data_IF_349502655396
#
_entry.id   IF_349502655396
#
_cell.length_a   1.000
_cell.length_b   1.000
_cell.length_c   1.000
_cell.angle_alpha   90.00
_cell.angle_beta   90.00
_cell.angle_gamma   90.00
#
_symmetry.space_group_name_H-M   'P 1'
#
loop_
_entity.id
_entity.type
_entity.pdbx_description
1 polymer ?
#
# COMPACT_ATOMS: atom_id res chain seq x y z
N UNK A 1 -20.42 -26.73 12.28
CA UNK A 1 -21.55 -26.93 13.32
C UNK A 1 -22.73 -26.16 14.16
N UNK A 2 -22.79 -25.70 12.63
CA UNK A 2 -24.03 -24.41 12.28
C UNK A 2 -25.20 -25.09 10.85
N UNK A 3 -25.43 -26.59 10.86
CA UNK A 3 -26.71 -27.12 10.15
C UNK A 3 -27.79 -26.45 10.29
N UNK A 4 -28.11 -25.07 10.32
CA UNK A 4 -29.33 -24.11 10.43
C UNK A 4 -30.18 -24.71 9.23
N UNK A 5 -31.28 -26.13 9.54
CA UNK A 5 -31.95 -26.44 8.54
C UNK A 5 -33.37 -25.99 8.61
N UNK A 6 -34.60 -25.77 7.17
CA UNK A 6 -35.47 -25.72 7.62
C UNK A 6 -36.26 -25.76 9.09
N UNK A 7 -36.52 -26.67 9.22
CA UNK A 7 -37.25 -27.10 10.69
C UNK A 7 -36.33 -26.25 12.14
N UNK A 8 -35.36 -26.72 12.34
CA UNK A 8 -35.02 -25.15 12.86
C UNK A 8 -35.18 -23.83 13.42
N UNK A 9 -35.29 -23.34 11.87
CA UNK A 9 -35.59 -21.73 12.00
C UNK A 9 -37.03 -21.65 12.30
N UNK A 10 -37.61 -22.58 11.44
CA UNK A 10 -39.25 -22.68 12.24
C UNK A 10 -39.32 -22.84 13.93
N UNK A 11 -38.49 -23.48 14.45
CA UNK A 11 -38.40 -23.61 15.90
C UNK A 11 -38.27 -22.21 16.62
N UNK A 12 -37.60 -21.83 16.17
CA UNK A 12 -36.91 -20.69 16.29
C UNK A 12 -37.80 -19.57 15.99
N UNK A 13 -38.04 -19.28 15.48
CA UNK A 13 -39.32 -18.35 14.53
C UNK A 13 -40.50 -18.49 16.02
N UNK A 14 -41.14 -20.02 16.03
CA UNK A 14 -41.99 -19.89 16.73
C UNK A 14 -41.92 -19.46 18.27
N UNK A 15 -40.46 -19.97 19.06
CA UNK A 15 -39.70 -19.49 19.96
C UNK A 15 -40.20 -17.67 19.81
N UNK A 16 -39.55 -17.54 18.77
CA UNK A 16 -39.46 -15.85 19.09
C UNK A 16 -40.62 -15.24 18.83
N UNK A 17 -41.78 -16.14 18.32
CA UNK A 17 -43.23 -15.37 18.47
C UNK A 17 -44.14 -15.57 19.20
N UNK A 18 -43.81 -16.43 20.44
CA UNK A 18 -44.17 -16.66 21.76
C UNK A 18 -43.58 -16.01 22.84
N UNK A 19 -42.21 -16.08 22.94
CA UNK A 19 -41.18 -14.78 23.71
C UNK A 19 -41.54 -13.36 23.54
N UNK A 20 -41.20 -12.96 21.95
CA UNK A 20 -41.81 -11.32 21.66
C UNK A 20 -42.90 -10.97 21.40
N UNK A 21 -43.89 -12.11 20.81
CA UNK A 21 -45.32 -12.09 20.93
C UNK A 21 -45.04 -12.03 18.57
N UNK A 22 -46.42 -12.07 18.44
CA UNK A 22 -46.83 -11.82 17.05
C UNK A 22 -47.07 -10.36 16.63
N UNK A 23 -47.37 -9.30 17.39
CA UNK A 23 -47.28 -7.98 17.21
C UNK A 23 -46.22 -7.18 17.61
N UNK A 24 -45.25 -7.59 18.28
CA UNK A 24 -44.15 -7.15 18.38
C UNK A 24 -42.88 -7.18 18.20
N UNK A 25 -42.60 -8.56 17.51
CA UNK A 25 -42.05 -9.00 16.36
C UNK A 25 -41.50 -8.71 15.17
N UNK A 26 -42.56 -8.18 15.16
CA UNK A 26 -42.53 -7.24 13.32
C UNK A 26 -41.74 -6.05 13.81
N UNK A 27 -42.14 -4.91 15.03
CA UNK A 27 -41.72 -4.13 15.18
C UNK A 27 -40.24 -4.07 15.57
N UNK A 28 -39.34 -4.93 16.15
CA UNK A 28 -38.53 -5.55 16.47
C UNK A 28 -37.79 -5.48 15.30
N UNK A 29 -37.90 -6.36 14.60
CA UNK A 29 -37.69 -6.84 13.47
C UNK A 29 -37.17 -5.53 12.28
N UNK A 30 -38.80 -4.47 12.10
CA UNK A 30 -38.43 -3.10 11.46
C UNK A 30 -36.79 -2.04 12.46
N UNK A 31 -36.99 -2.21 13.49
CA UNK A 31 -36.00 -1.68 14.35
C UNK A 31 -34.64 -2.21 14.03
N UNK A 32 -34.53 -3.56 14.50
CA UNK A 32 -33.43 -3.82 14.45
C UNK A 32 -32.50 -4.28 12.45
N UNK A 33 -33.51 -4.12 11.39
CA UNK A 33 -33.45 -4.13 10.04
C UNK A 33 -33.19 -2.46 9.92
N UNK A 34 -33.76 -1.78 10.34
CA UNK A 34 -33.32 0.05 10.21
C UNK A 34 -31.85 0.31 10.61
N UNK A 35 -31.24 0.18 11.77
CA UNK A 35 -30.31 0.14 12.31
C UNK A 35 -28.81 -0.87 11.72
N UNK A 36 -29.22 -2.42 11.73
CA UNK A 36 -28.57 -3.08 10.66
C UNK A 36 -27.74 -2.22 9.50
N UNK A 37 -29.33 -1.76 8.55
CA UNK A 37 -29.54 -1.18 7.27
C UNK A 37 -28.50 0.61 7.08
N UNK A 38 -28.81 1.04 7.88
CA UNK A 38 -27.69 2.45 8.77
C UNK A 38 -26.49 2.13 9.11
N UNK A 39 -26.12 1.21 9.49
CA UNK A 39 -24.72 0.61 9.97
C UNK A 39 -23.40 0.18 8.58
N UNK A 40 -24.57 -0.79 7.83
CA UNK A 40 -24.16 -0.95 6.57
C UNK A 40 -23.89 0.32 5.50
N UNK A 41 -24.93 1.38 5.32
CA UNK A 41 -24.53 2.03 4.79
C UNK A 41 -23.74 3.24 5.09
N UNK A 42 -23.35 3.10 6.46
CA UNK A 42 -22.27 3.90 6.79
C UNK A 42 -20.85 3.12 7.01
N UNK A 43 -20.66 1.83 6.83
CA UNK A 43 -19.36 1.35 6.12
C UNK A 43 -19.28 1.24 4.82
N UNK A 44 -20.31 1.34 4.03
CA UNK A 44 -20.18 2.06 2.48
C UNK A 44 -19.60 3.23 2.24
N UNK A 45 -20.18 4.06 3.24
CA UNK A 45 -19.43 5.56 3.02
C UNK A 45 -17.89 5.53 3.05
N UNK A 46 -17.81 4.90 4.73
CA UNK A 46 -16.16 4.65 5.12
C UNK A 46 -15.16 4.17 3.88
N UNK A 47 -16.16 3.04 3.72
CA UNK A 47 -15.17 2.19 2.86
C UNK A 47 -14.88 3.15 1.43
N UNK A 48 -16.26 4.06 1.17
CA UNK A 48 -16.10 5.13 -0.58
C UNK A 48 -14.68 5.88 -0.29
N UNK A 49 -14.77 6.45 1.41
CA UNK A 49 -14.14 7.85 1.38
C UNK A 49 -12.45 7.06 1.87
N UNK A 50 -12.27 5.83 2.30
CA UNK A 50 -10.83 5.00 2.31
C UNK A 50 -10.61 4.71 0.86
N UNK A 51 -11.38 4.25 -0.16
CA UNK A 51 -11.13 4.31 -1.16
C UNK A 51 -10.28 5.32 -1.73
N UNK A 52 -10.96 6.52 -1.62
CA UNK A 52 -10.98 7.78 -2.34
C UNK A 52 -9.28 8.07 -1.94
N UNK A 53 -9.49 7.81 -0.48
CA UNK A 53 -7.89 8.72 -0.06
C UNK A 53 -6.75 7.87 -0.64
N UNK A 54 -6.96 5.88 0.19
CA UNK A 54 -6.08 5.17 -0.57
C UNK A 54 -5.37 5.38 -2.45
N UNK A 55 -6.63 5.50 -2.92
CA UNK A 55 -6.19 5.76 -4.49
C UNK A 55 -5.47 7.08 -4.40
N UNK A 56 -5.53 8.10 -3.58
CA UNK A 56 -4.75 9.23 -3.90
C UNK A 56 -3.02 9.05 -3.39
N UNK A 57 -3.56 8.03 -2.15
CA UNK A 57 -2.04 7.46 -1.42
C UNK A 57 -1.13 6.12 -2.63
N UNK A 58 -2.02 5.68 -2.89
CA UNK A 58 -1.51 4.36 -4.35
C UNK A 58 -0.47 5.37 -5.37
N UNK A 59 -1.53 6.54 -5.98
CA UNK A 59 -0.91 6.94 -7.11
C UNK A 59 0.24 8.01 -6.85
N UNK A 60 0.11 8.41 -5.15
CA UNK A 60 1.16 9.47 -4.91
C UNK A 60 1.92 8.74 -4.92
N UNK A 61 2.31 7.23 -4.60
CA UNK A 61 3.98 6.79 -4.02
C UNK A 61 3.96 6.05 -5.51
N UNK A 62 3.10 5.71 -6.32
CA UNK A 62 3.93 5.33 -7.87
C UNK A 62 4.42 6.62 -8.36
N UNK A 63 3.89 7.82 -8.18
CA UNK A 63 4.15 8.77 -9.03
C UNK A 63 6.03 9.40 -8.05
N UNK A 64 5.72 8.78 -6.80
CA UNK A 64 7.47 9.23 -5.77
C UNK A 64 8.37 8.09 -6.35
N UNK A 65 8.01 6.89 -6.28
CA UNK A 65 8.53 6.20 -7.20
C UNK A 65 9.15 5.99 -8.24
N UNK A 66 8.90 6.64 -9.13
CA UNK A 66 9.06 6.70 -11.01
C UNK A 66 9.87 8.12 -10.76
N UNK A 67 9.51 9.19 -9.68
CA UNK A 67 10.61 10.25 -9.63
C UNK A 67 11.82 9.84 -9.27
N UNK A 68 11.74 9.20 -7.74
CA UNK A 68 13.27 8.01 -7.28
C UNK A 68 13.61 7.58 -7.91
N UNK A 69 13.04 6.91 -8.75
CA UNK A 69 13.80 6.12 -9.80
C UNK A 69 14.29 6.68 -11.03
N UNK A 70 13.84 7.83 -11.72
CA UNK A 70 14.73 8.75 -12.59
C UNK A 70 15.78 9.60 -11.63
N UNK A 71 15.34 10.12 -10.57
CA UNK A 71 16.90 10.68 -9.85
C UNK A 71 17.85 9.72 -9.93
N UNK A 72 17.59 8.40 -9.07
CA UNK A 72 18.68 7.49 -9.19
C UNK A 72 19.14 7.07 -10.36
N UNK A 73 18.71 7.36 -11.26
CA UNK A 73 19.24 6.99 -13.06
C UNK A 73 20.12 8.19 -13.09
N UNK A 74 19.55 9.18 -12.78
CA UNK A 74 20.20 10.39 -13.06
C UNK A 74 21.86 10.15 -12.27
N UNK A 75 21.76 9.90 -11.17
CA UNK A 75 22.63 10.01 -10.26
C UNK A 75 23.70 8.93 -10.33
N UNK A 76 23.24 7.69 -11.31
CA UNK A 76 23.97 6.58 -11.83
C UNK A 76 24.91 7.17 -12.77
N UNK A 77 24.30 7.71 -13.52
CA UNK A 77 24.89 8.59 -14.95
C UNK A 77 26.04 9.50 -14.45
N UNK A 78 25.84 10.27 -13.56
CA UNK A 78 26.33 11.49 -13.17
C UNK A 78 27.55 10.25 -11.93
N UNK A 79 27.52 9.66 -11.93
CA UNK A 79 28.77 8.48 -11.00
C UNK A 79 29.37 7.92 -12.06
N UNK A 80 28.55 7.49 -12.98
CA UNK A 80 29.47 6.57 -13.77
C UNK A 80 30.76 7.52 -14.68
N UNK A 81 29.68 8.85 -15.10
CA UNK A 81 30.98 9.69 -15.85
C UNK A 81 31.82 10.21 -14.91
N UNK A 82 31.95 10.21 -13.69
CA UNK A 82 33.10 10.76 -12.48
C UNK A 82 33.99 9.82 -12.30
N UNK A 83 33.30 8.38 -12.12
CA UNK A 83 34.29 7.25 -12.37
C UNK A 83 35.24 7.47 -13.46
N UNK A 84 34.28 7.46 -14.73
CA UNK A 84 35.06 7.30 -15.62
C UNK A 84 36.41 8.48 -16.04
N UNK A 85 36.05 9.88 -15.45
CA UNK A 85 37.08 11.08 -15.64
C UNK A 85 37.86 10.32 -14.56
N UNK A 86 37.50 10.36 -12.86
CA UNK A 86 38.60 9.96 -12.28
C UNK A 86 39.30 8.96 -12.75
N UNK A 87 39.07 7.51 -13.18
CA UNK A 87 39.99 6.43 -14.32
C UNK A 87 40.69 7.33 -14.53
N UNK A 88 40.48 8.04 -15.56
CA UNK A 88 41.05 8.46 -16.84
C UNK A 88 41.95 9.80 -15.75
N UNK A 89 42.11 10.68 -15.25
CA UNK A 89 42.66 11.19 -13.87
C UNK A 89 43.66 10.60 -13.40
N UNK A 90 43.24 9.73 -12.97
CA UNK A 90 44.25 8.56 -12.09
C UNK A 90 44.93 7.74 -13.27
N UNK A 91 44.97 7.04 -14.33
CA UNK A 91 45.49 6.75 -14.88
C UNK A 91 46.74 7.84 -15.36
N UNK A 92 46.53 8.82 -15.88
CA UNK A 92 47.15 10.13 -16.09
C UNK A 92 48.15 10.31 -14.89
N UNK A 93 47.70 10.91 -14.08
CA UNK A 93 48.67 10.69 -12.67
C UNK A 93 49.41 9.63 -12.07
N UNK A 94 49.17 8.66 -12.77
CA UNK A 94 49.42 7.18 -12.16
C UNK A 94 51.08 7.40 -13.75
N UNK A 95 50.30 7.35 -14.67
CA UNK A 95 51.47 7.66 -15.67
C UNK A 95 52.54 8.48 -15.68
N UNK A 96 51.91 10.23 -15.21
CA UNK A 96 52.80 11.27 -14.75
C UNK A 96 54.10 10.69 -13.31
N UNK A 97 53.32 9.86 -12.95
CA UNK A 97 54.12 9.49 -11.29
C UNK A 97 55.11 8.36 -11.33
N UNK A 98 54.33 7.59 -12.47
CA UNK A 98 55.77 6.66 -12.75
C UNK A 98 56.85 7.04 -13.94
N UNK A 99 56.32 8.10 -14.70
CA UNK A 99 57.23 8.74 -15.68
C UNK A 99 58.53 9.38 -14.41
N UNK A 100 57.90 10.09 -13.41
CA UNK A 100 58.65 11.17 -12.41
C UNK A 100 59.70 9.93 -11.66
N UNK A 101 59.03 8.80 -11.21
CA UNK A 101 59.95 8.18 -10.40
C UNK A 101 60.94 7.72 -11.72
N UNK A 102 60.48 6.49 -12.70
CA UNK A 102 62.06 6.57 -13.65
C UNK A 102 62.93 7.37 -13.93
N UNK A 103 62.72 9.04 -14.14
CA UNK A 103 63.60 10.20 -14.17
C UNK A 103 64.38 10.18 -13.07
N UNK A 104 64.50 9.40 -11.73
CA UNK A 104 65.05 10.46 -10.24
C UNK A 104 65.93 9.13 -10.22
N UNK A 105 65.86 7.68 -11.25
CA UNK A 105 66.90 6.74 -10.93
C UNK A 105 67.90 6.85 -11.62
N UNK A 106 68.74 8.18 -12.41
CA UNK A 106 69.34 7.63 -13.23
C UNK A 106 70.33 8.82 -13.69
N UNK A 107 70.63 9.21 -12.06
CA UNK A 107 71.85 10.50 -11.63
C UNK A 107 72.28 9.65 -10.13
#
# INVERSE_FOLDING_TARGET
MFEVGFSELLMVALVALLVVGPERLPKVARVTGLWLGRARNMMTTVKAEIQAELHAEEMRQLIKEQASLNELQAFESELTNASANFKTELNQSVADTVKQVNSHEAD
#
